data_IF_136856803570
#
_entry.id   IF_136856803570
#
_cell.length_a   1.000
_cell.length_b   1.000
_cell.length_c   1.000
_cell.angle_alpha   90.00
_cell.angle_beta   90.00
_cell.angle_gamma   90.00
#
_symmetry.space_group_name_H-M   'P 1'
#
loop_
_entity.id
_entity.type
_entity.pdbx_description
1 polymer ?
#
# COMPACT_ATOMS: atom_id res chain seq x y z
N UNK A 1 14.65 22.50 25.12
CA UNK A 1 13.83 20.94 24.63
C UNK A 1 13.04 21.32 23.51
N UNK A 2 13.74 20.48 22.28
CA UNK A 2 13.11 20.56 20.73
C UNK A 2 12.83 19.80 20.34
N UNK A 3 11.56 20.06 20.72
CA UNK A 3 10.17 19.38 20.33
C UNK A 3 10.46 18.37 19.00
N UNK A 4 10.69 17.34 18.89
CA UNK A 4 11.56 16.39 17.52
C UNK A 4 9.97 16.52 16.70
N UNK A 5 9.85 16.49 15.61
CA UNK A 5 9.04 16.48 14.74
C UNK A 5 8.98 14.99 14.20
N UNK A 6 7.85 14.32 14.54
CA UNK A 6 7.27 13.21 14.30
C UNK A 6 8.16 12.78 12.70
N UNK A 7 8.66 11.73 13.00
CA UNK A 7 9.18 10.95 11.16
C UNK A 7 8.30 10.35 10.41
N UNK A 8 7.32 10.89 9.87
CA UNK A 8 6.30 10.49 9.05
C UNK A 8 6.86 10.06 7.87
N UNK A 9 6.42 8.89 7.13
CA UNK A 9 6.49 8.23 5.98
C UNK A 9 5.26 7.80 5.35
N UNK A 10 4.99 8.27 4.23
CA UNK A 10 4.01 7.94 3.19
C UNK A 10 3.82 6.82 2.13
N UNK A 11 3.57 5.55 2.28
CA UNK A 11 2.81 4.39 2.07
C UNK A 11 2.34 3.92 0.81
N UNK A 12 2.93 4.60 -0.45
CA UNK A 12 1.51 4.51 -2.03
C UNK A 12 1.39 3.28 -2.41
N UNK A 13 -0.07 2.95 -2.78
CA UNK A 13 -0.25 1.87 -3.47
C UNK A 13 -2.07 2.29 -3.82
N UNK A 14 -1.38 1.16 -4.80
CA UNK A 14 -3.50 1.10 -5.38
C UNK A 14 -4.40 0.24 -4.21
N UNK A 15 -3.62 -0.48 -3.48
CA UNK A 15 -4.16 -1.08 -2.74
C UNK A 15 -5.39 -2.10 -3.15
N UNK A 16 -5.38 -2.90 -4.21
CA UNK A 16 -6.50 -3.06 -4.99
C UNK A 16 -6.61 -4.64 -4.69
N UNK A 17 -7.10 -5.23 -4.04
CA UNK A 17 -6.97 -4.75 -2.62
C UNK A 17 -5.97 -5.01 -1.78
N UNK A 18 -5.71 -4.38 -0.39
CA UNK A 18 -4.62 -4.32 0.42
C UNK A 18 -4.65 -5.72 0.91
N UNK A 19 -3.20 -6.22 1.38
CA UNK A 19 -2.90 -7.50 1.68
C UNK A 19 -2.21 -7.55 2.83
N UNK A 20 -2.37 -9.15 3.47
CA UNK A 20 -1.30 -8.92 4.53
C UNK A 20 0.48 -8.68 4.29
N UNK A 21 0.59 -8.80 2.88
CA UNK A 21 2.37 -8.88 2.12
C UNK A 21 2.04 -6.99 3.12
N UNK A 22 1.05 -6.19 2.37
CA UNK A 22 1.24 -4.73 2.96
C UNK A 22 1.17 -4.54 4.34
N UNK A 23 0.14 -5.53 5.16
CA UNK A 23 0.47 -4.95 6.51
C UNK A 23 1.19 -5.45 7.64
N UNK A 24 2.52 -6.72 6.78
CA UNK A 24 3.61 -6.93 7.60
C UNK A 24 4.77 -5.75 7.31
N UNK A 25 4.40 -5.11 6.21
CA UNK A 25 5.39 -3.98 5.78
C UNK A 25 5.01 -2.42 6.63
N UNK A 26 3.74 -2.35 7.00
CA UNK A 26 3.31 -1.64 7.52
C UNK A 26 3.61 -1.46 8.62
N UNK A 27 3.82 -2.48 10.09
CA UNK A 27 3.74 -2.40 10.90
C UNK A 27 5.70 -3.15 11.30
N UNK A 28 6.57 -3.40 10.06
CA UNK A 28 7.61 -3.09 10.50
C UNK A 28 8.65 -1.66 9.94
N UNK A 29 7.84 -1.15 9.31
CA UNK A 29 7.50 0.17 8.88
C UNK A 29 7.49 1.42 9.90
N UNK A 30 6.50 0.92 11.29
CA UNK A 30 6.35 1.61 12.44
C UNK A 30 7.91 1.16 13.33
N UNK A 31 8.59 0.62 13.29
CA UNK A 31 10.06 0.31 14.22
C UNK A 31 10.82 1.71 13.78
N UNK A 32 10.71 2.14 12.75
CA UNK A 32 11.50 2.78 12.02
C UNK A 32 10.80 4.61 11.71
N UNK A 33 10.04 4.39 11.78
CA UNK A 33 9.18 5.73 11.57
C UNK A 33 8.00 6.12 12.59
N UNK A 34 7.88 7.03 13.18
CA UNK A 34 6.68 7.36 14.41
C UNK A 34 5.22 7.17 13.54
N UNK A 35 5.33 7.23 12.45
CA UNK A 35 3.58 7.37 12.09
C UNK A 35 3.67 6.93 10.72
N UNK A 36 2.97 6.13 9.70
CA UNK A 36 2.79 5.90 8.76
C UNK A 36 1.30 6.44 7.83
N UNK A 37 1.56 6.29 6.67
CA UNK A 37 0.47 7.43 5.62
C UNK A 37 0.06 6.26 4.81
N UNK A 38 -0.69 5.54 5.12
CA UNK A 38 -1.42 4.66 3.53
C UNK A 38 -1.97 5.62 2.82
N UNK A 39 -0.85 5.97 1.22
CA UNK A 39 -1.61 6.79 0.33
C UNK A 39 -2.27 5.80 -0.88
N UNK A 40 -3.73 5.95 -0.70
CA UNK A 40 -4.26 5.20 -1.99
C UNK A 40 -4.47 6.09 -2.98
N UNK A 41 -3.87 5.49 -4.19
CA UNK A 41 -3.50 6.26 -4.81
C UNK A 41 -4.87 5.93 -6.24
N UNK A 42 -5.27 8.02 -6.41
CA UNK A 42 -6.57 7.27 -7.59
C UNK A 42 -5.98 7.45 -8.75
N UNK A 43 -5.90 6.40 -9.24
CA UNK A 43 -5.36 6.27 -11.11
C UNK A 43 -6.40 6.24 -11.96
N UNK A 44 -7.02 7.22 -12.60
CA UNK A 44 -8.17 7.00 -13.94
C UNK A 44 -7.36 6.23 -14.45
N UNK A 45 -6.56 5.76 -14.90
CA UNK A 45 -6.22 4.73 -16.21
C UNK A 45 -5.45 3.73 -15.62
N UNK A 46 -6.10 3.50 -14.27
CA UNK A 46 -5.62 1.46 -13.95
C UNK A 46 -6.85 1.42 -13.71
N UNK A 47 -7.61 0.23 -14.57
CA UNK A 47 -9.14 -0.51 -13.96
C UNK A 47 -8.69 -1.22 -12.95
N UNK A 48 -9.22 -0.66 -12.02
CA UNK A 48 -9.22 -1.67 -10.02
C UNK A 48 -10.57 -2.49 -10.74
N UNK A 49 -10.51 -3.14 -9.54
CA UNK A 49 -11.68 -4.21 -9.21
C UNK A 49 -11.99 -2.90 -8.22
N UNK A 50 -11.96 -2.86 -6.84
CA UNK A 50 -12.76 -2.19 -6.19
C UNK A 50 -12.43 -0.66 -6.46
N UNK A 51 -13.39 -0.05 -6.01
CA UNK A 51 -13.71 1.80 -6.47
C UNK A 51 -12.44 2.25 -5.09
N UNK A 52 -12.42 3.37 -5.09
CA UNK A 52 -11.88 4.25 -4.25
C UNK A 52 -12.74 3.90 -2.83
N UNK A 53 -13.32 4.19 -2.64
CA UNK A 53 -14.02 4.13 -1.43
C UNK A 53 -14.30 2.79 -0.80
N UNK A 54 -14.40 1.33 -1.69
CA UNK A 54 -13.65 0.29 -1.36
C UNK A 54 -12.90 -0.17 -0.65
N UNK A 55 -11.75 0.35 -1.77
CA UNK A 55 -10.18 0.72 -0.99
C UNK A 55 -9.87 1.12 0.08
N UNK A 56 -10.51 2.06 0.46
CA UNK A 56 -10.31 2.97 1.65
C UNK A 56 -10.77 2.36 2.66
N UNK A 57 -11.80 1.90 2.88
CA UNK A 57 -12.67 1.22 3.37
C UNK A 57 -12.01 -0.35 4.61
N UNK A 58 -11.60 -1.22 2.79
CA UNK A 58 -10.50 -2.07 3.48
C UNK A 58 -9.21 -1.91 3.82
N UNK A 59 -8.99 -0.69 3.61
CA UNK A 59 -7.87 -0.03 3.99
C UNK A 59 -7.89 -0.07 5.74
N UNK A 60 -9.29 0.92 6.03
CA UNK A 60 -9.04 1.47 7.10
C UNK A 60 -9.57 0.43 8.27
N UNK A 61 -10.30 -0.39 7.94
CA UNK A 61 -10.73 -1.65 8.64
C UNK A 61 -9.47 -2.42 9.51
N UNK A 62 -8.83 -3.38 8.14
CA UNK A 62 -7.49 -3.61 8.16
C UNK A 62 -6.72 -3.10 9.23
N UNK A 63 -7.02 -1.97 9.63
CA UNK A 63 -5.62 -1.19 9.98
C UNK A 63 -5.96 -0.71 11.59
N UNK A 64 -7.21 -0.53 12.04
CA UNK A 64 -7.98 0.05 12.75
C UNK A 64 -7.39 0.00 14.34
N UNK A 65 -6.55 -1.11 14.11
CA UNK A 65 -5.80 -1.25 15.87
C UNK A 65 -4.70 -0.63 15.44
N UNK A 66 -4.17 -0.01 14.61
CA UNK A 66 -3.26 0.64 14.50
C UNK A 66 -2.96 1.87 14.60
N UNK A 67 -2.79 2.60 15.55
CA UNK A 67 -3.03 3.99 16.05
C UNK A 67 -2.02 5.11 15.73
N UNK A 68 -0.76 4.38 14.79
CA UNK A 68 0.21 5.59 14.21
C UNK A 68 -0.02 5.21 12.55
N UNK A 69 -1.01 4.56 12.20
CA UNK A 69 -1.13 4.75 10.91
C UNK A 69 -2.33 5.64 10.50
N UNK A 70 -2.36 6.28 9.61
CA UNK A 70 -3.83 7.35 8.86
C UNK A 70 -3.92 6.63 7.23
N UNK A 71 -5.31 6.97 6.66
CA UNK A 71 -5.19 6.37 5.68
C UNK A 71 -5.71 7.23 4.45
N UNK A 72 -5.26 8.00 3.64
CA UNK A 72 -5.83 9.22 2.88
C UNK A 72 -5.37 8.56 1.23
N UNK A 73 -5.94 9.85 0.78
CA UNK A 73 -6.01 9.46 -1.05
C UNK A 73 -5.16 10.57 -1.15
N UNK A 74 -4.59 10.48 -2.50
CA UNK A 74 -3.55 11.09 -3.41
C UNK A 74 -3.74 10.75 -4.89
N UNK A 75 -4.03 11.95 -5.43
CA UNK A 75 -3.75 12.19 -7.14
C UNK A 75 -2.57 13.08 -7.64
N UNK A 76 -1.93 12.67 -8.48
CA UNK A 76 -0.83 13.27 -9.17
C UNK A 76 0.18 12.83 -8.57
N UNK A 77 1.48 13.89 -8.50
CA UNK A 77 2.41 13.50 -8.30
C UNK A 77 3.24 12.88 -6.60
N UNK A 78 3.17 11.64 -6.15
CA UNK A 78 3.62 11.32 -5.10
C UNK A 78 4.47 12.20 -4.17
N UNK A 79 5.41 12.78 -4.58
CA UNK A 79 6.60 13.62 -3.86
C UNK A 79 5.72 14.68 -3.68
N UNK A 80 4.80 15.25 -4.33
CA UNK A 80 3.67 17.16 -3.92
C UNK A 80 3.24 16.19 -2.76
N UNK A 81 2.70 15.35 -2.91
CA UNK A 81 1.35 14.75 -1.46
C UNK A 81 2.58 14.47 -0.37
N UNK A 82 3.35 14.09 -0.26
CA UNK A 82 4.01 13.82 1.10
C UNK A 82 4.83 14.83 1.35
N UNK A 83 5.44 16.13 0.62
CA UNK A 83 5.30 17.14 0.95
C UNK A 83 4.48 17.95 1.74
N UNK A 84 3.23 17.72 1.54
CA UNK A 84 1.91 18.16 1.68
C UNK A 84 1.59 17.48 2.95
N UNK A 85 2.23 16.38 2.84
CA UNK A 85 1.55 15.30 4.61
C UNK A 85 2.87 15.54 5.46
N UNK A 86 4.05 16.38 5.09
CA UNK A 86 5.40 16.30 6.02
C UNK A 86 5.83 15.36 6.22
N UNK A 87 5.83 14.33 5.35
CA UNK A 87 6.20 13.31 5.39
C UNK A 87 7.37 13.71 4.96
N UNK A 88 8.95 12.75 5.75
CA UNK A 88 10.48 12.82 5.09
C UNK A 88 10.34 11.74 4.39
N UNK A 89 9.86 10.86 4.13
CA UNK A 89 10.04 9.50 3.15
C UNK A 89 8.95 8.86 2.42
N UNK A 90 9.47 8.71 1.73
CA UNK A 90 8.22 7.37 0.95
C UNK A 90 8.92 6.02 1.36
N UNK A 91 8.01 5.36 1.28
CA UNK A 91 8.25 3.92 1.58
C UNK A 91 7.78 3.45 0.67
N UNK A 92 8.57 2.31 0.17
CA UNK A 92 8.14 1.27 -0.50
C UNK A 92 8.55 -0.35 -0.26
N UNK A 93 7.73 -1.50 -0.83
CA UNK A 93 8.14 -2.80 -0.71
C UNK A 93 8.94 -3.12 -1.91
N UNK A 94 10.09 -4.27 -1.23
CA UNK A 94 10.96 -4.89 -2.79
C UNK A 94 10.64 -6.10 -2.51
N UNK A 95 9.64 -7.00 -2.99
CA UNK A 95 9.78 -8.56 -3.66
C UNK A 95 10.98 -9.23 -4.14
N UNK A 96 10.83 -8.85 -5.23
CA UNK A 96 12.07 -9.25 -6.06
C UNK A 96 13.06 -8.32 -7.06
N UNK A 97 14.56 -8.79 -7.31
CA UNK A 97 15.64 -7.99 -8.11
C UNK A 97 14.93 -7.61 -8.74
N UNK A 98 13.58 -7.87 -9.73
CA UNK A 98 13.02 -7.55 -11.21
C UNK A 98 12.46 -6.35 -10.74
N UNK A 99 11.64 -5.93 -9.53
CA UNK A 99 11.02 -5.08 -8.93
C UNK A 99 12.05 -3.37 -8.68
N UNK A 100 13.29 -4.16 -8.41
CA UNK A 100 14.22 -3.17 -7.68
C UNK A 100 14.43 -2.02 -9.11
N UNK A 101 14.84 -2.13 -10.13
CA UNK A 101 15.12 -1.26 -11.36
C UNK A 101 13.76 -0.76 -11.60
N UNK A 102 12.45 -0.66 -11.96
CA UNK A 102 12.01 0.33 -12.02
C UNK A 102 11.32 0.97 -10.62
N UNK A 103 11.65 0.49 -9.45
CA UNK A 103 11.39 1.35 -8.00
C UNK A 103 12.80 2.23 -7.85
N UNK A 104 14.06 1.90 -8.29
CA UNK A 104 15.02 2.78 -8.10
C UNK A 104 15.00 3.94 -8.96
N UNK A 105 14.45 3.62 -10.25
CA UNK A 105 14.28 4.82 -11.28
C UNK A 105 13.34 5.87 -10.67
N UNK A 106 11.76 5.60 -10.03
CA UNK A 106 11.12 6.06 -9.65
C UNK A 106 11.71 6.77 -8.38
N UNK A 107 12.71 6.00 -7.54
CA UNK A 107 13.16 6.76 -6.05
C UNK A 107 14.07 7.95 -7.31
N UNK A 108 14.98 7.64 -8.10
CA UNK A 108 15.46 8.84 -8.59
C UNK A 108 15.03 9.94 -8.89
N UNK A 109 13.62 9.96 -9.87
CA UNK A 109 12.75 10.86 -10.10
C UNK A 109 11.97 11.50 -8.91
N UNK A 110 11.87 10.71 -7.93
CA UNK A 110 11.56 11.34 -6.98
C UNK A 110 12.05 12.30 -5.82
N UNK A 111 13.58 11.57 -5.67
CA UNK A 111 14.90 12.96 -5.62
C UNK A 111 14.71 13.89 -6.15
N UNK A 112 14.99 13.83 -8.01
CA UNK A 112 15.30 15.22 -8.47
C UNK A 112 14.08 15.77 -8.41
N UNK A 113 12.62 15.44 -8.10
CA UNK A 113 11.73 16.38 -7.95
C UNK A 113 11.08 17.47 -6.57
N UNK A 114 11.69 16.66 -5.76
CA UNK A 114 11.84 16.96 -4.32
C UNK A 114 12.87 16.44 -3.36
N UNK A 115 14.15 16.85 -3.33
CA UNK A 115 15.52 16.47 -2.56
C UNK A 115 15.05 16.32 -0.90
N UNK A 116 14.43 16.85 -0.49
CA UNK A 116 14.24 16.51 1.29
C UNK A 116 13.14 15.28 0.88
N UNK A 117 12.90 14.35 0.36
CA UNK A 117 11.79 13.68 0.70
C UNK A 117 12.87 12.22 0.24
N UNK A 118 13.21 11.36 1.07
CA UNK A 118 14.13 10.13 0.36
C UNK A 118 13.07 9.15 0.68
N UNK A 119 13.12 8.07 -0.57
CA UNK A 119 12.70 6.84 -0.65
C UNK A 119 13.35 5.91 0.23
N UNK A 120 12.45 5.05 1.10
CA UNK A 120 13.04 4.28 1.81
C UNK A 120 12.45 3.01 1.30
N UNK A 121 13.45 1.67 1.14
CA UNK A 121 13.21 0.37 0.52
C UNK A 121 13.09 -0.94 1.81
N UNK A 122 12.15 -1.18 1.98
CA UNK A 122 11.84 -2.42 2.54
C UNK A 122 11.83 -3.92 1.87
N UNK A 123 12.64 -4.53 2.04
CA UNK A 123 12.62 -6.11 1.84
C UNK A 123 10.51 -7.02 2.31
N UNK A 124 9.77 -7.08 1.85
CA UNK A 124 9.22 -8.03 2.02
C UNK A 124 8.95 -9.46 2.87
N UNK A 125 8.18 -9.44 3.79
CA UNK A 125 8.49 -10.70 4.47
C UNK A 125 8.73 -11.66 3.51
N UNK A 126 9.47 -12.77 3.88
CA UNK A 126 9.78 -14.16 3.04
C UNK A 126 7.98 -14.60 3.13
N UNK A 127 6.90 -14.82 3.94
CA UNK A 127 5.82 -15.63 4.04
C UNK A 127 4.89 -15.01 3.50
N UNK A 128 5.29 -13.88 2.29
CA UNK A 128 4.53 -13.00 1.43
C UNK A 128 5.25 -12.76 0.58
N UNK A 129 6.10 -12.91 -0.40
CA UNK A 129 7.11 -12.09 -0.53
C UNK A 129 6.08 -12.81 -2.48
N UNK A 130 5.75 -14.04 -2.16
CA UNK A 130 5.03 -14.56 -3.61
C UNK A 130 3.63 -13.37 -3.68
N UNK A 131 2.92 -12.83 -2.66
CA UNK A 131 1.92 -12.10 -2.81
C UNK A 131 2.04 -10.86 -3.76
N UNK A 132 0.90 -10.86 -4.29
CA UNK A 132 0.27 -9.58 -4.83
C UNK A 132 -0.67 -9.32 -5.19
N UNK A 133 -1.30 -8.27 -4.98
CA UNK A 133 -3.18 -7.77 -5.41
C UNK A 133 -3.29 -8.70 -6.84
N UNK A 134 -2.94 -8.33 -7.59
CA UNK A 134 -3.17 -8.60 -8.85
C UNK A 134 -2.73 -10.57 -8.66
N UNK A 135 -1.86 -11.37 -8.48
CA UNK A 135 -1.97 -12.79 -8.05
C UNK A 135 -3.12 -13.18 -7.11
N UNK A 136 -3.27 -12.27 -5.86
CA UNK A 136 -4.55 -12.83 -5.40
C UNK A 136 -5.88 -12.66 -5.89
N UNK A 137 -6.33 -11.44 -7.06
CA UNK A 137 -7.01 -11.10 -7.37
C UNK A 137 -7.27 -12.63 -8.41
N UNK A 138 -6.30 -13.01 -9.27
CA UNK A 138 -6.49 -13.72 -10.19
C UNK A 138 -7.09 -15.16 -9.83
N UNK A 139 -6.04 -15.44 -8.68
CA UNK A 139 -6.38 -16.71 -7.72
C UNK A 139 -8.10 -16.96 -7.23
N UNK A 140 -8.61 -15.67 -6.70
CA UNK A 140 -9.36 -15.95 -6.20
C UNK A 140 -11.08 -15.63 -7.17
N UNK A 141 -10.49 -15.24 -8.57
CA UNK A 141 -11.34 -15.45 -9.70
C UNK A 141 -11.56 -16.71 -9.99
N UNK A 142 -10.84 -17.84 -10.13
CA UNK A 142 -10.66 -18.88 -10.65
C UNK A 142 -11.35 -19.65 -8.86
N UNK A 143 -11.02 -19.56 -8.03
CA UNK A 143 -11.71 -19.96 -6.79
C UNK A 143 -10.88 -20.62 -5.83
N UNK A 144 -9.72 -19.83 -6.18
CA UNK A 144 -8.53 -20.49 -5.55
C UNK A 144 -8.41 -19.71 -3.64
N UNK A 145 -8.41 -20.80 -3.23
CA UNK A 145 -8.01 -20.56 -1.16
C UNK A 145 -6.71 -19.49 -1.31
N UNK A 146 -7.75 -18.63 -1.07
CA UNK A 146 -6.69 -17.08 -0.44
C UNK A 146 -6.76 -16.78 1.36
N UNK A 147 -7.55 -17.79 1.75
CA UNK A 147 -7.70 -17.13 3.05
C UNK A 147 -6.46 -17.16 4.01
N UNK A 148 -5.98 -16.15 5.18
CA UNK A 148 -5.20 -16.16 5.83
C UNK A 148 -3.77 -14.90 4.77
N UNK A 149 -4.10 -15.01 3.61
CA UNK A 149 -3.40 -14.08 2.19
C UNK A 149 -3.65 -12.44 2.56
N UNK A 150 -5.07 -11.87 2.93
CA UNK A 150 -5.80 -11.00 3.04
C UNK A 150 -6.27 -10.99 4.34
N UNK A 151 -6.61 -9.74 4.76
CA UNK A 151 -7.44 -9.56 6.22
C UNK A 151 -9.18 -10.06 5.50
N UNK A 152 -9.36 -10.30 6.78
CA UNK A 152 -10.96 -10.90 6.45
C UNK A 152 -11.91 -9.82 6.08
N UNK A 153 -11.93 -8.52 6.45
CA UNK A 153 -12.63 -8.05 5.95
C UNK A 153 -12.50 -8.07 3.83
N UNK A 154 -11.00 -7.91 3.31
CA UNK A 154 -10.94 -8.00 2.11
C UNK A 154 -11.24 -9.58 1.50
N UNK A 155 -11.02 -10.67 2.63
CA UNK A 155 -11.72 -11.51 2.08
C UNK A 155 -13.53 -11.91 1.64
N UNK A 156 -13.87 -11.81 2.45
CA UNK A 156 -15.50 -11.20 2.32
C UNK A 156 -15.86 -10.29 1.25
N UNK A 157 -15.33 -9.45 0.93
CA UNK A 157 -15.85 -7.92 -0.14
C UNK A 157 -15.05 -9.00 -1.44
N UNK A 158 -13.85 -9.72 -1.39
CA UNK A 158 -13.39 -10.57 -2.89
C UNK A 158 -14.52 -11.53 -3.01
N UNK A 159 -15.09 -12.27 -2.38
CA UNK A 159 -15.96 -13.12 -2.64
C UNK A 159 -17.22 -12.83 -2.99
N UNK A 160 -17.81 -11.68 -2.45
CA UNK A 160 -18.84 -11.00 -2.58
C UNK A 160 -18.59 -10.33 -4.64
N UNK A 161 -17.49 -9.60 -4.15
CA UNK A 161 -17.61 -9.30 -5.93
C UNK A 161 -17.52 -9.90 -7.27
N UNK A 162 -16.89 -11.57 -6.25
CA UNK A 162 -16.62 -12.42 -7.61
C UNK A 162 -18.04 -13.57 -7.55
N UNK A 163 -18.58 -13.63 -6.51
CA UNK A 163 -19.86 -14.20 -6.95
C UNK A 163 -20.93 -13.46 -7.63
N UNK A 164 -20.81 -11.64 -7.50
CA UNK A 164 -21.65 -10.95 -8.32
C UNK A 164 -21.51 -10.91 -9.82
N UNK A 165 -19.85 -11.04 -9.88
CA UNK A 165 -19.52 -11.22 -11.18
C UNK A 165 -19.79 -12.53 -12.34
N UNK A 166 -19.78 -13.49 -11.27
CA UNK A 166 -20.36 -14.96 -11.94
C UNK A 166 -22.01 -15.30 -12.23
N UNK A 167 -22.87 -14.44 -11.50
CA UNK A 167 -24.12 -14.35 -11.82
C UNK A 167 -24.98 -13.24 -13.00
N UNK A 168 -23.70 -12.22 -13.41
CA UNK A 168 -23.46 -11.13 -14.39
C UNK A 168 -23.66 -12.08 -16.01
#
# INVERSE_FOLDING_TARGET
MVLKMPDIAVYPGSFDPITNGHLDLIQRALKIFDHIIVAVATNAFKKSLFTIDERMEMARESLKDCPNVSIGTFEGLLVKYAREQKARAILRGLRAVTDFEYEFQLAMMNRRLEPEIETVFLMTGLRWVFLSSSILKEAAVHGGDIEGMVPEIVFKKLREKFEMLRKA
#
